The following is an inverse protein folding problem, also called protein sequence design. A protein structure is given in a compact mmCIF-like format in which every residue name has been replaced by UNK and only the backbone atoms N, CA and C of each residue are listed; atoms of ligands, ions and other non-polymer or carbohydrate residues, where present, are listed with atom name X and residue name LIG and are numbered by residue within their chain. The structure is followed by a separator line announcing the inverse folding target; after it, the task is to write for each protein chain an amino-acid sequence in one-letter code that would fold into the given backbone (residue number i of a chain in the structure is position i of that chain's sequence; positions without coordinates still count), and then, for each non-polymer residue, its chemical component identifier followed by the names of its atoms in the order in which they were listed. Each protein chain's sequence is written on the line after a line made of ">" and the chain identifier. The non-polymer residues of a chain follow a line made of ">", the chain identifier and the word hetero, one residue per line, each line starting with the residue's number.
data_IF_639652732214
#
_entry.id   IF_639652732214
#
_cell.length_a   1.000
_cell.length_b   1.000
_cell.length_c   1.000
_cell.angle_alpha   90.00
_cell.angle_beta   90.00
_cell.angle_gamma   90.00
#
_symmetry.space_group_name_H-M   'P 1'
#
loop_
_entity.id
_entity.type
_entity.pdbx_description
1 polymer ?
#
# COMPACT_ATOMS: atom_id res chain seq x y z
N UNK A 1 -21.27 -80.51 -47.58
CA UNK A 1 -20.58 -79.87 -48.89
C UNK A 1 -20.00 -78.38 -48.07
N UNK A 2 -19.23 -78.27 -47.28
CA UNK A 2 -18.18 -77.71 -47.13
C UNK A 2 -17.15 -76.94 -47.38
N UNK A 3 -16.79 -75.74 -47.83
CA UNK A 3 -15.65 -75.65 -48.42
C UNK A 3 -15.12 -73.98 -47.76
N UNK A 4 -14.51 -74.01 -46.59
CA UNK A 4 -13.98 -72.91 -45.86
C UNK A 4 -12.55 -72.30 -47.21
N UNK A 5 -13.14 -71.07 -47.08
CA UNK A 5 -12.26 -70.22 -47.74
C UNK A 5 -11.18 -69.30 -46.45
N UNK A 6 -10.25 -69.24 -46.01
CA UNK A 6 -9.31 -68.37 -45.62
C UNK A 6 -8.97 -67.43 -46.41
N UNK A 7 -9.28 -66.25 -46.11
CA UNK A 7 -8.51 -65.44 -46.40
C UNK A 7 -7.21 -64.84 -45.75
N UNK A 8 -6.17 -64.56 -46.10
CA UNK A 8 -5.00 -64.28 -45.52
C UNK A 8 -4.97 -62.40 -45.63
N UNK A 9 -5.17 -61.66 -44.82
CA UNK A 9 -4.77 -60.49 -45.21
C UNK A 9 -3.77 -60.06 -44.05
N UNK A 10 -2.78 -59.87 -45.26
CA UNK A 10 -1.37 -58.77 -45.34
C UNK A 10 -1.93 -57.59 -44.41
N UNK A 11 -1.66 -57.27 -43.27
CA UNK A 11 -1.24 -55.69 -42.69
C UNK A 11 -0.42 -55.30 -43.38
N UNK A 12 -0.10 -54.05 -43.96
CA UNK A 12 1.44 -54.07 -44.13
C UNK A 12 1.33 -52.46 -43.29
N UNK A 13 1.86 -52.61 -42.13
CA UNK A 13 1.67 -51.13 -41.23
C UNK A 13 3.03 -50.31 -42.32
N UNK A 14 2.16 -48.77 -42.44
CA UNK A 14 2.39 -48.19 -42.69
C UNK A 14 2.83 -46.84 -41.66
N UNK A 15 4.24 -46.99 -41.02
CA UNK A 15 4.33 -45.75 -40.13
C UNK A 15 5.02 -44.53 -40.75
N UNK A 16 4.03 -43.76 -40.75
CA UNK A 16 3.96 -42.22 -40.74
C UNK A 16 5.17 -41.95 -39.77
N UNK A 17 6.04 -41.77 -39.78
CA UNK A 17 6.73 -40.53 -39.32
C UNK A 17 6.47 -39.27 -39.30
N UNK A 18 5.36 -38.80 -38.15
CA UNK A 18 5.10 -37.55 -38.19
C UNK A 18 6.40 -37.25 -37.28
N UNK A 19 7.53 -36.36 -38.67
CA UNK A 19 8.27 -35.11 -37.48
C UNK A 19 7.51 -34.05 -37.56
N UNK A 20 7.20 -33.91 -36.07
CA UNK A 20 7.02 -32.79 -35.41
C UNK A 20 7.73 -31.76 -35.58
N UNK A 21 8.46 -30.79 -36.73
CA UNK A 21 8.94 -29.43 -36.62
C UNK A 21 8.06 -28.80 -35.65
N UNK A 22 8.57 -29.11 -33.66
CA UNK A 22 8.30 -27.57 -33.76
C UNK A 22 8.77 -26.30 -34.09
N UNK A 23 8.27 -25.68 -34.69
CA UNK A 23 8.54 -24.29 -35.00
C UNK A 23 8.73 -23.69 -33.58
N UNK A 24 10.07 -23.77 -32.61
CA UNK A 24 10.52 -22.99 -31.92
C UNK A 24 9.71 -21.54 -32.40
N UNK A 25 8.87 -20.76 -32.59
CA UNK A 25 8.81 -19.37 -32.69
C UNK A 25 9.90 -19.29 -31.99
N UNK A 26 10.93 -18.55 -32.35
CA UNK A 26 12.08 -17.48 -31.95
C UNK A 26 10.73 -16.44 -31.54
N UNK A 27 10.14 -15.97 -30.16
CA UNK A 27 10.26 -14.89 -29.88
C UNK A 27 11.12 -14.17 -29.24
N UNK A 28 11.91 -13.31 -30.41
CA UNK A 28 12.97 -11.99 -30.80
C UNK A 28 12.62 -11.15 -29.44
N UNK A 29 13.05 -11.30 -28.13
CA UNK A 29 12.86 -10.68 -27.27
C UNK A 29 12.71 -9.23 -27.62
N UNK A 30 11.25 -8.73 -26.88
CA UNK A 30 11.31 -7.29 -27.31
C UNK A 30 12.08 -6.28 -27.78
N UNK A 31 13.01 -5.70 -28.62
CA UNK A 31 13.97 -4.85 -28.28
C UNK A 31 14.25 -3.93 -26.86
N UNK A 32 15.43 -4.41 -26.53
CA UNK A 32 15.51 -4.31 -25.51
C UNK A 32 15.64 -2.19 -25.14
N UNK A 33 13.90 -2.19 -24.84
CA UNK A 33 13.65 -0.33 -24.75
C UNK A 33 14.78 0.16 -23.84
N UNK A 34 15.44 0.89 -24.57
CA UNK A 34 16.94 1.90 -23.51
C UNK A 34 15.68 3.33 -23.22
N UNK A 35 16.02 3.53 -22.55
CA UNK A 35 15.14 5.18 -22.21
C UNK A 35 16.25 5.56 -21.48
N UNK A 36 16.67 6.53 -21.98
CA UNK A 36 17.94 7.82 -21.61
C UNK A 36 16.76 8.86 -20.81
N UNK A 37 16.97 9.26 -20.01
CA UNK A 37 16.69 10.28 -19.16
C UNK A 37 17.92 11.38 -19.15
N UNK A 38 17.93 12.57 -19.10
CA UNK A 38 19.11 13.39 -19.46
C UNK A 38 18.64 15.16 -19.08
N UNK A 39 19.27 15.39 -18.59
CA UNK A 39 19.17 17.54 -18.47
C UNK A 39 18.14 17.24 -16.85
N UNK A 40 18.01 18.75 -16.26
CA UNK A 40 17.29 18.68 -15.01
C UNK A 40 18.02 18.54 -13.81
N UNK A 41 17.28 17.96 -12.71
CA UNK A 41 18.22 17.75 -11.55
C UNK A 41 17.72 16.64 -11.06
N UNK A 42 18.85 15.77 -9.88
CA UNK A 42 18.20 14.32 -9.63
C UNK A 42 18.40 14.71 -8.16
N UNK A 43 17.37 14.00 -7.17
CA UNK A 43 17.24 13.65 -6.01
C UNK A 43 17.09 12.73 -6.09
N UNK A 44 17.93 11.67 -5.39
CA UNK A 44 18.36 10.61 -4.96
C UNK A 44 17.99 9.29 -3.77
N UNK A 45 17.22 10.09 -3.13
CA UNK A 45 16.35 9.94 -1.83
C UNK A 45 17.54 9.73 -0.96
N UNK A 46 18.74 9.47 -0.78
CA UNK A 46 19.70 9.56 0.11
C UNK A 46 20.66 10.78 0.74
N UNK A 47 20.91 11.78 -0.31
CA UNK A 47 21.35 12.77 -0.29
C UNK A 47 20.45 13.92 0.16
N UNK A 48 20.49 14.78 0.89
CA UNK A 48 20.38 16.09 1.58
C UNK A 48 19.49 17.40 0.70
N UNK A 49 20.64 17.08 -0.98
CA UNK A 49 20.24 18.12 -1.70
C UNK A 49 20.07 17.22 -3.16
N UNK A 50 19.33 17.85 -3.72
CA UNK A 50 19.57 17.65 -5.77
C UNK A 50 20.45 18.19 -6.12
N UNK A 51 21.18 17.21 -7.63
CA UNK A 51 22.10 17.40 -8.18
C UNK A 51 21.84 17.55 -9.14
N UNK A 52 23.11 18.22 -9.92
CA UNK A 52 22.69 18.30 -11.56
C UNK A 52 22.25 16.85 -12.10
N UNK A 53 21.50 16.65 -13.10
CA UNK A 53 21.14 14.92 -13.38
C UNK A 53 22.04 15.17 -14.99
N UNK A 54 23.09 14.06 -15.26
CA UNK A 54 24.35 14.25 -16.48
C UNK A 54 23.61 13.18 -16.85
N UNK A 55 23.04 11.68 -16.57
CA UNK A 55 21.78 10.65 -17.27
C UNK A 55 21.48 9.60 -16.55
N UNK A 56 20.40 9.34 -17.04
CA UNK A 56 19.88 7.97 -16.20
C UNK A 56 19.89 7.26 -17.67
N UNK A 57 20.28 5.65 -17.40
CA UNK A 57 19.91 4.95 -18.55
C UNK A 57 18.95 3.77 -17.54
N UNK A 58 18.22 3.67 -18.34
CA UNK A 58 16.66 2.41 -17.91
C UNK A 58 17.11 1.45 -18.98
N UNK A 59 17.02 0.72 -19.01
CA UNK A 59 16.67 -1.14 -20.07
C UNK A 59 15.97 -2.07 -19.11
N UNK A 60 14.77 -2.58 -19.90
CA UNK A 60 14.43 -3.12 -19.25
C UNK A 60 13.13 -2.67 -17.83
N UNK A 61 12.96 -1.91 -17.43
CA UNK A 61 12.44 -1.05 -16.73
C UNK A 61 13.09 -1.09 -15.18
N UNK A 62 14.71 -1.27 -15.89
CA UNK A 62 15.83 -0.94 -14.26
C UNK A 62 16.35 -0.33 -14.78
N UNK A 63 16.98 1.01 -13.52
CA UNK A 63 18.09 1.97 -14.10
C UNK A 63 19.42 0.65 -13.70
N UNK A 64 20.32 0.99 -14.86
CA UNK A 64 21.16 0.42 -15.05
C UNK A 64 22.86 1.11 -15.00
N UNK A 65 22.29 2.42 -15.14
CA UNK A 65 23.44 3.91 -15.11
C UNK A 65 22.86 4.87 -14.47
N UNK A 66 23.62 5.30 -13.40
CA UNK A 66 23.10 6.71 -12.49
C UNK A 66 24.68 7.90 -13.23
N UNK A 67 24.11 8.69 -13.79
CA UNK A 67 25.68 10.02 -14.02
C UNK A 67 26.38 9.34 -15.28
N UNK A 68 25.43 8.90 -16.52
CA UNK A 68 25.63 8.41 -17.87
C UNK A 68 26.90 8.89 -18.42
N UNK A 69 27.82 8.69 -19.01
CA UNK A 69 28.44 9.51 -20.03
C UNK A 69 27.47 8.74 -21.42
N UNK A 70 26.92 9.60 -21.53
CA UNK A 70 26.00 9.75 -22.99
C UNK A 70 26.29 10.11 -24.54
N UNK A 71 27.43 10.71 -24.73
CA UNK A 71 27.78 10.82 -25.88
C UNK A 71 28.01 9.26 -27.04
N UNK A 72 27.74 8.58 -26.71
CA UNK A 72 28.14 7.22 -27.30
C UNK A 72 26.66 6.86 -27.46
N UNK A 73 26.13 7.01 -26.29
CA UNK A 73 24.70 6.29 -26.06
C UNK A 73 23.55 6.85 -26.87
N UNK A 74 23.60 8.08 -26.69
CA UNK A 74 23.14 9.42 -27.69
C UNK A 74 22.70 8.91 -29.41
N UNK A 75 23.74 8.34 -29.80
CA UNK A 75 23.92 7.58 -31.55
C UNK A 75 22.81 6.67 -31.65
N UNK A 76 22.90 6.07 -30.68
CA UNK A 76 21.86 4.81 -30.74
C UNK A 76 20.55 4.49 -30.33
N UNK A 77 19.92 5.23 -29.47
CA UNK A 77 18.93 5.60 -28.47
C UNK A 77 17.69 6.87 -29.16
N UNK A 78 17.20 5.96 -29.61
CA UNK A 78 15.78 6.97 -29.78
C UNK A 78 14.72 7.43 -28.79
N UNK A 79 15.06 6.70 -27.64
CA UNK A 79 14.18 7.11 -26.58
C UNK A 79 14.59 7.61 -25.34
N UNK A 80 14.34 9.28 -25.28
CA UNK A 80 15.28 10.18 -24.79
C UNK A 80 14.17 11.02 -24.48
N UNK A 81 14.43 11.22 -22.68
CA UNK A 81 13.26 12.53 -22.30
C UNK A 81 14.41 13.32 -21.75
N UNK A 82 13.99 14.45 -22.15
CA UNK A 82 15.03 15.78 -22.09
C UNK A 82 14.47 16.47 -20.93
N UNK A 83 15.03 16.88 -20.05
CA UNK A 83 14.18 17.31 -18.85
C UNK A 83 14.99 19.37 -18.97
N UNK A 84 13.80 19.93 -18.47
CA UNK A 84 14.25 21.22 -18.31
C UNK A 84 15.33 20.97 -16.91
N UNK A 85 15.86 22.98 -16.77
CA UNK A 85 16.01 23.12 -15.46
C UNK A 85 15.37 23.49 -14.03
N UNK A 86 13.84 23.14 -14.88
CA UNK A 86 12.82 23.29 -13.47
C UNK A 86 12.31 21.96 -13.08
N UNK A 87 12.91 20.98 -13.74
CA UNK A 87 12.57 19.93 -13.69
C UNK A 87 12.97 19.05 -12.41
N UNK A 88 12.99 18.03 -11.88
CA UNK A 88 13.58 17.19 -11.17
C UNK A 88 13.49 16.03 -10.72
N UNK A 89 14.50 14.76 -11.08
CA UNK A 89 13.98 13.16 -10.91
C UNK A 89 13.86 13.27 -9.53
N UNK A 90 13.11 12.17 -8.96
CA UNK A 90 12.75 11.80 -7.57
C UNK A 90 12.88 10.36 -7.52
N UNK A 91 13.21 9.27 -6.67
CA UNK A 91 12.75 8.06 -6.49
C UNK A 91 10.82 8.19 -6.28
N UNK A 92 10.29 6.74 -6.56
CA UNK A 92 8.97 6.95 -6.77
C UNK A 92 8.70 6.62 -5.32
N UNK A 93 7.88 7.18 -5.03
CA UNK A 93 7.19 7.77 -3.67
C UNK A 93 6.41 6.09 -3.45
N UNK A 94 6.57 6.02 -2.23
CA UNK A 94 6.01 4.23 -1.42
C UNK A 94 4.90 5.02 -0.51
N UNK A 95 3.75 4.53 -0.85
CA UNK A 95 2.77 5.08 0.69
C UNK A 95 2.16 3.59 1.75
N UNK A 96 2.85 3.98 2.76
CA UNK A 96 2.99 2.64 3.36
C UNK A 96 1.84 2.21 4.09
N UNK A 97 0.62 3.02 3.90
CA UNK A 97 -0.54 3.19 4.46
C UNK A 97 -1.86 3.11 3.69
N UNK A 98 -1.97 2.89 2.07
CA UNK A 98 -2.71 2.95 1.85
C UNK A 98 -4.50 2.27 1.73
N UNK A 99 -5.11 2.79 1.52
CA UNK A 99 -6.15 1.71 1.11
C UNK A 99 -6.94 2.05 -0.07
N UNK A 100 -7.38 1.04 -0.66
CA UNK A 100 -8.15 0.74 -1.96
C UNK A 100 -9.78 0.71 -1.97
N UNK A 101 -10.17 1.39 -0.95
CA UNK A 101 -11.72 1.51 -0.59
C UNK A 101 -12.10 1.93 -1.46
N UNK A 102 -13.57 1.87 -1.48
CA UNK A 102 -14.50 2.77 -2.06
C UNK A 102 -15.71 2.59 -0.74
N UNK A 103 -16.41 4.09 -0.48
CA UNK A 103 -17.41 4.52 0.73
C UNK A 103 -18.33 4.45 -0.54
N UNK A 104 -19.53 3.21 -0.57
CA UNK A 104 -20.49 2.99 -0.79
C UNK A 104 -21.54 3.67 -0.08
N UNK A 105 -21.85 5.26 0.45
CA UNK A 105 -23.17 5.71 1.32
C UNK A 105 -24.06 4.99 1.98
N UNK A 106 -24.46 4.55 2.82
CA UNK A 106 -25.62 3.84 3.52
C UNK A 106 -25.60 2.23 2.96
N UNK A 107 -24.35 2.05 2.21
CA UNK A 107 -24.46 0.17 1.77
C UNK A 107 -23.29 -0.04 2.20
N UNK A 108 -22.12 0.52 2.44
CA UNK A 108 -21.02 -0.01 2.82
C UNK A 108 -19.75 -0.26 1.96
N UNK A 109 -18.77 -0.34 2.58
CA UNK A 109 -17.16 -0.66 1.32
C UNK A 109 -17.07 -1.65 0.91
N UNK A 110 -16.31 -1.23 -0.66
CA UNK A 110 -15.47 -2.19 -0.95
C UNK A 110 -14.56 -1.50 -1.81
N UNK A 111 -13.72 -2.41 -2.32
CA UNK A 111 -12.50 -2.14 -3.06
C UNK A 111 -12.26 -1.66 -4.70
N UNK A 112 -11.84 -0.47 -4.43
CA UNK A 112 -11.87 0.05 -6.26
C UNK A 112 -10.20 0.37 -6.16
N UNK A 113 -9.52 -0.87 -6.83
CA UNK A 113 -8.28 -0.83 -7.28
C UNK A 113 -7.40 -0.29 -7.96
N UNK A 114 -8.58 -0.24 -9.35
CA UNK A 114 -7.84 0.24 -10.65
C UNK A 114 -8.00 1.53 -10.18
N UNK A 115 -9.18 2.28 -10.45
CA UNK A 115 -9.11 3.71 -10.44
C UNK A 115 -8.36 4.09 -9.21
N UNK A 116 -8.24 3.70 -7.89
CA UNK A 116 -7.46 4.38 -6.69
C UNK A 116 -5.84 4.69 -7.06
N UNK A 117 -5.49 3.25 -8.09
CA UNK A 117 -3.92 2.04 -8.96
C UNK A 117 -2.95 3.69 -9.48
N UNK A 118 -4.67 3.92 -10.40
CA UNK A 118 -4.09 4.78 -11.21
C UNK A 118 -4.01 6.32 -10.87
N UNK A 119 -5.08 6.84 -9.51
CA UNK A 119 -4.63 7.98 -8.92
C UNK A 119 -3.18 8.57 -8.07
N UNK A 120 -3.01 7.05 -7.58
CA UNK A 120 -1.64 6.76 -6.41
C UNK A 120 -0.23 7.06 -7.96
N UNK A 121 -0.46 6.85 -8.90
CA UNK A 121 0.82 6.67 -10.48
C UNK A 121 0.37 7.78 -10.59
N UNK A 122 -0.43 8.78 -10.64
CA UNK A 122 -0.61 10.25 -11.41
C UNK A 122 -0.20 11.33 -10.67
N UNK A 123 0.21 10.71 -8.98
CA UNK A 123 0.61 11.60 -8.32
C UNK A 123 2.52 11.23 -7.74
N UNK A 124 2.95 10.32 -8.31
CA UNK A 124 4.10 9.93 -8.07
C UNK A 124 4.25 8.71 -7.44
N UNK A 125 3.13 7.93 -6.39
CA UNK A 125 2.98 7.19 -5.32
C UNK A 125 3.14 5.51 -6.52
N UNK A 126 4.53 5.35 -6.99
CA UNK A 126 4.70 4.09 -7.62
C UNK A 126 4.81 2.80 -6.37
N UNK A 127 4.73 2.54 -5.54
CA UNK A 127 4.54 1.80 -4.35
C UNK A 127 3.42 1.95 -3.70
N UNK A 128 2.74 0.73 -2.96
CA UNK A 128 1.45 0.51 -2.00
C UNK A 128 2.02 -0.10 -0.82
N UNK A 129 1.33 0.07 -0.08
CA UNK A 129 1.06 -1.10 0.79
C UNK A 129 -0.52 -0.82 1.27
N UNK A 130 -0.97 -1.82 0.97
CA UNK A 130 -2.68 -1.61 1.77
C UNK A 130 -2.88 -2.05 2.88
N UNK A 131 -3.63 -1.32 3.81
CA UNK A 131 -3.84 -1.80 4.93
C UNK A 131 -4.74 -2.30 5.62
N UNK A 132 -5.18 -3.26 4.97
CA UNK A 132 -6.72 -4.03 5.15
C UNK A 132 -7.16 -3.81 4.53
N UNK A 133 -8.13 -5.29 3.95
CA UNK A 133 -8.96 -5.32 3.03
C UNK A 133 -10.47 -5.74 3.33
N UNK A 134 -11.72 -5.33 2.80
CA UNK A 134 -12.78 -6.26 3.27
C UNK A 134 -12.56 -7.17 1.96
N UNK A 135 -12.32 -7.11 1.05
CA UNK A 135 -12.41 -8.25 -0.26
C UNK A 135 -10.76 -8.74 -0.94
N UNK A 136 -10.38 -8.68 0.25
CA UNK A 136 -8.76 -9.06 -0.37
C UNK A 136 -8.07 -9.80 -1.97
N UNK A 137 -9.15 -10.34 -2.02
CA UNK A 137 -8.77 -11.12 -3.25
C UNK A 137 -8.95 -10.59 -4.45
N UNK A 138 -9.39 -9.68 -4.47
CA UNK A 138 -9.93 -8.59 -5.34
C UNK A 138 -8.61 -7.72 -5.60
N UNK A 139 -7.92 -7.44 -4.57
CA UNK A 139 -6.35 -6.35 -4.61
C UNK A 139 -5.11 -7.62 -5.14
N UNK A 140 -5.18 -8.74 -4.83
CA UNK A 140 -4.50 -9.96 -4.74
C UNK A 140 -4.50 -10.17 -6.83
N UNK A 141 -5.47 -10.28 -7.08
CA UNK A 141 -5.96 -10.43 -8.50
C UNK A 141 -5.26 -8.89 -9.07
N UNK A 142 -5.66 -7.68 -8.73
CA UNK A 142 -5.52 -6.79 -9.31
C UNK A 142 -3.40 -6.70 -9.51
N UNK A 143 -3.00 -7.05 -8.15
CA UNK A 143 -1.31 -7.24 -8.13
C UNK A 143 -1.21 -8.00 -9.07
N UNK A 144 -1.88 -9.11 -9.01
CA UNK A 144 -1.18 -10.32 -10.16
C UNK A 144 -1.35 -9.56 -11.95
N UNK A 145 -2.35 -9.20 -11.93
CA UNK A 145 -2.47 -7.86 -13.27
C UNK A 145 -1.54 -7.32 -13.61
N UNK A 146 -1.17 -6.13 -12.18
CA UNK A 146 -0.26 -5.48 -12.72
C UNK A 146 1.37 -6.47 -13.00
N UNK A 147 1.69 -7.15 -11.91
CA UNK A 147 2.85 -7.97 -11.85
C UNK A 147 3.60 -8.84 -12.83
N UNK A 148 2.46 -8.54 -14.26
CA UNK A 148 2.83 -9.37 -15.29
C UNK A 148 2.32 -8.19 -16.55
N UNK A 149 2.13 -6.99 -16.08
CA UNK A 149 2.34 -6.08 -16.77
C UNK A 149 0.90 -6.30 -17.75
N UNK A 150 -0.40 -6.81 -17.18
CA UNK A 150 -1.76 -6.98 -18.00
C UNK A 150 -2.26 -5.67 -17.52
N UNK A 151 -1.73 -5.00 -16.49
CA UNK A 151 -2.93 -3.65 -15.83
C UNK A 151 -2.13 -2.78 -15.30
N UNK A 152 -2.76 -1.80 -15.27
CA UNK A 152 -1.56 -0.04 -15.06
C UNK A 152 -1.97 -0.05 -13.38
N UNK A 153 -0.77 0.01 -12.73
CA UNK A 153 -0.51 0.57 -11.20
C UNK A 153 0.35 0.88 -10.57
N UNK A 154 0.29 1.03 -9.48
CA UNK A 154 1.87 0.83 -8.62
C UNK A 154 1.80 -0.52 -8.16
N UNK A 155 3.25 -1.07 -7.73
CA UNK A 155 3.52 -1.62 -7.24
C UNK A 155 2.81 -2.45 -5.80
N UNK A 156 1.59 -3.30 -6.26
CA UNK A 156 1.32 -3.33 -4.47
C UNK A 156 1.71 -4.46 -3.84
N UNK A 157 1.47 -3.86 -2.78
CA UNK A 157 2.12 -5.22 -1.47
C UNK A 157 1.00 -5.04 -0.60
N UNK A 158 0.06 -6.47 -0.71
CA UNK A 158 -1.19 -6.52 -0.01
C UNK A 158 -0.91 -7.17 1.85
N UNK A 159 -1.88 -6.38 2.52
CA UNK A 159 -1.63 -6.95 4.00
C UNK A 159 -2.85 -8.37 4.07
N UNK A 160 -4.01 -8.37 2.94
CA UNK A 160 -4.81 -9.56 3.14
C UNK A 160 -5.59 -8.77 4.19
N UNK A 161 -6.75 -9.48 4.56
CA UNK A 161 -7.85 -8.83 5.09
C UNK A 161 -7.54 -7.98 6.39
N UNK A 162 -8.12 -7.07 7.47
CA UNK A 162 -8.11 -6.98 8.81
C UNK A 162 -8.21 -8.30 9.48
N UNK A 163 -6.73 -8.35 10.73
CA UNK A 163 -6.87 -9.41 10.99
C UNK A 163 -7.69 -9.13 12.81
N UNK A 164 -8.34 -9.41 13.13
CA UNK A 164 -9.67 -9.23 14.47
C UNK A 164 -10.83 -8.75 13.69
N UNK A 165 -11.67 -8.50 14.73
CA UNK A 165 -12.93 -7.86 14.53
C UNK A 165 -13.95 -7.15 13.82
N UNK A 166 -12.72 -6.10 13.27
CA UNK A 166 -13.05 -4.82 12.29
C UNK A 166 -13.16 -5.60 10.90
N UNK A 167 -12.97 -7.00 10.70
CA UNK A 167 -12.84 -7.27 9.44
C UNK A 167 -13.88 -7.21 8.18
N UNK A 168 -15.25 -7.22 8.70
CA UNK A 168 -15.95 -7.07 8.01
C UNK A 168 -17.28 -6.07 8.99
N UNK A 169 -16.50 -4.99 9.43
CA UNK A 169 -17.29 -4.13 9.45
C UNK A 169 -18.06 -3.02 8.68
N UNK A 170 -17.32 -2.77 8.06
CA UNK A 170 -17.93 -1.93 7.30
C UNK A 170 -18.58 -2.45 5.75
N UNK A 171 -18.22 -3.31 5.51
CA UNK A 171 -18.00 -4.35 4.32
C UNK A 171 -19.26 -3.99 3.48
N UNK A 172 -19.60 -4.52 2.20
CA UNK A 172 -21.28 -4.34 1.67
C UNK A 172 -22.13 -5.42 2.07
N UNK A 173 -23.17 -5.42 2.60
CA UNK A 173 -24.32 -6.56 2.83
C UNK A 173 -24.91 -6.66 2.26
N UNK A 174 -23.91 -7.59 1.15
CA UNK A 174 -25.26 -7.69 0.00
C UNK A 174 -25.06 -9.41 -0.08
N UNK A 175 -26.02 -10.19 -0.40
CA UNK A 175 -25.96 -11.76 -0.86
C UNK A 175 -24.59 -11.88 -1.71
N UNK A 176 -24.14 -11.22 -2.43
CA UNK A 176 -23.12 -11.38 -3.23
C UNK A 176 -21.65 -11.55 -2.72
N UNK A 177 -21.75 -10.41 -1.86
CA UNK A 177 -20.27 -9.93 -0.98
C UNK A 177 -20.07 -10.62 0.03
N UNK A 178 -19.83 -11.66 0.22
CA UNK A 178 -19.07 -12.72 1.39
C UNK A 178 -18.46 -12.14 1.94
N UNK A 179 -18.10 -11.56 2.79
CA UNK A 179 -16.99 -11.22 3.53
C UNK A 179 -17.29 -11.98 4.92
N UNK A 180 -16.26 -13.08 4.83
CA UNK A 180 -16.05 -13.87 5.92
C UNK A 180 -15.41 -13.24 7.14
N UNK A 181 -16.37 -13.34 8.09
CA UNK A 181 -15.84 -12.06 9.89
C UNK A 181 -15.46 -12.81 10.28
N UNK A 182 -14.56 -12.01 11.33
CA UNK A 182 -13.61 -12.71 12.48
C UNK A 182 -14.36 -13.52 13.40
N UNK A 183 -14.39 -14.56 13.81
CA UNK A 183 -14.81 -15.36 14.57
C UNK A 183 -14.86 -14.79 15.96
N UNK A 184 -15.44 -15.20 16.73
CA UNK A 184 -16.02 -14.55 18.52
C UNK A 184 -14.63 -15.27 18.80
N UNK A 185 -15.00 -16.26 18.61
CA UNK A 185 -14.54 -17.75 19.82
C UNK A 185 -12.98 -18.27 18.68
N UNK A 186 -12.78 -17.22 17.82
CA UNK A 186 -11.25 -18.31 17.11
C UNK A 186 -10.72 -18.55 18.12
N UNK A 187 -9.88 -19.97 17.68
CA UNK A 187 -9.26 -20.81 18.35
C UNK A 187 -7.70 -20.19 17.84
N UNK A 188 -6.44 -20.16 19.06
CA UNK A 188 -5.23 -20.50 18.07
C UNK A 188 -4.75 -21.09 16.99
N UNK A 189 -5.37 -22.29 17.11
CA UNK A 189 -5.30 -23.02 15.85
C UNK A 189 -5.14 -22.34 14.21
N UNK A 190 -7.07 -21.55 14.70
CA UNK A 190 -7.75 -21.07 13.41
C UNK A 190 -7.21 -20.03 13.10
N UNK A 191 -6.45 -19.13 14.23
CA UNK A 191 -5.79 -17.76 14.23
C UNK A 191 -4.11 -18.08 12.99
N UNK A 192 -3.05 -18.77 13.76
CA UNK A 192 -2.12 -19.70 13.01
C UNK A 192 -2.55 -19.75 11.51
N UNK A 193 -3.51 -20.72 11.12
CA UNK A 193 -3.98 -21.32 9.75
C UNK A 193 -4.28 -20.05 9.20
N UNK A 194 -5.16 -18.99 9.58
CA UNK A 194 -5.43 -17.86 9.08
C UNK A 194 -4.39 -17.22 8.40
N UNK A 195 -3.09 -16.56 9.47
CA UNK A 195 -1.76 -16.46 8.91
C UNK A 195 -1.11 -16.84 7.85
N UNK A 196 -0.47 -18.69 8.24
CA UNK A 196 -0.35 -19.38 7.39
C UNK A 196 -0.99 -19.28 5.75
N UNK A 197 -1.98 -18.90 5.77
CA UNK A 197 -2.78 -18.98 4.65
C UNK A 197 -2.71 -17.47 3.79
N UNK A 198 -2.54 -16.71 4.29
CA UNK A 198 -2.15 -15.43 3.85
C UNK A 198 -0.61 -14.98 3.26
N UNK A 199 0.37 -16.22 4.19
CA UNK A 199 1.33 -15.89 3.69
C UNK A 199 2.04 -16.75 2.87
N UNK A 200 1.02 -17.49 2.05
CA UNK A 200 1.47 -18.45 1.16
C UNK A 200 0.55 -17.77 0.00
N UNK A 201 0.01 -16.81 0.00
CA UNK A 201 -0.77 -15.57 -1.03
C UNK A 201 0.66 -14.88 -0.96
N UNK A 202 1.51 -14.48 -0.59
CA UNK A 202 2.76 -13.33 -0.66
C UNK A 202 2.19 -12.23 0.37
N UNK A 203 1.78 -12.10 0.94
CA UNK A 203 1.41 -11.29 1.98
C UNK A 203 2.81 -11.00 2.96
N UNK A 204 3.51 -9.61 2.86
CA UNK A 204 4.22 -9.88 3.57
C UNK A 204 4.23 -9.27 4.64
N UNK A 205 3.30 -8.49 5.34
CA UNK A 205 3.05 -7.23 6.36
C UNK A 205 1.11 -7.61 7.14
N UNK A 206 0.71 -7.83 7.96
CA UNK A 206 -0.61 -8.04 8.18
C UNK A 206 -0.95 -6.95 9.18
N UNK A 207 -2.11 -6.38 8.71
CA UNK A 207 -2.41 -5.41 9.70
C UNK A 207 -3.89 -6.08 10.61
N UNK A 208 -3.58 -5.62 11.82
CA UNK A 208 -4.07 -5.95 13.26
C UNK A 208 -5.27 -4.91 13.43
N UNK A 209 -6.75 -5.32 13.67
CA UNK A 209 -7.71 -4.40 14.16
C UNK A 209 -8.79 -4.91 15.00
N UNK A 210 -8.99 -4.76 16.03
CA UNK A 210 -9.61 -4.83 17.07
C UNK A 210 -9.53 -6.29 17.71
N UNK A 211 -8.59 -7.04 17.69
CA UNK A 211 -8.23 -8.09 18.03
C UNK A 211 -7.88 -8.13 19.93
N UNK A 212 -8.21 -9.21 20.06
CA UNK A 212 -7.89 -9.41 22.15
C UNK A 212 -6.16 -9.48 22.12
N UNK A 213 -5.74 -8.41 23.10
CA UNK A 213 -4.08 -8.72 23.56
C UNK A 213 -3.75 -10.27 23.12
N UNK A 214 -4.59 -11.69 23.53
CA UNK A 214 -4.07 -13.02 23.50
C UNK A 214 -3.92 -12.77 21.82
N UNK A 215 -4.99 -12.78 20.96
CA UNK A 215 -5.04 -12.95 19.54
C UNK A 215 -4.00 -12.20 19.00
N UNK A 216 -3.55 -11.09 19.71
CA UNK A 216 -2.68 -10.10 19.14
C UNK A 216 -1.19 -10.70 19.20
N UNK A 217 -1.12 -11.18 20.39
CA UNK A 217 0.35 -12.15 20.57
C UNK A 217 0.33 -13.22 19.36
N UNK A 218 -0.12 -14.10 19.59
CA UNK A 218 -0.54 -15.13 18.47
C UNK A 218 -0.29 -15.04 16.95
N UNK A 219 -0.57 -13.27 16.74
CA UNK A 219 -0.67 -13.22 15.47
C UNK A 219 0.76 -12.50 15.18
N UNK A 220 1.15 -11.81 16.05
CA UNK A 220 2.46 -11.11 15.53
C UNK A 220 3.26 -12.40 15.93
N UNK A 221 3.19 -13.51 16.44
CA UNK A 221 4.57 -14.57 16.81
C UNK A 221 4.10 -15.43 15.18
N UNK A 222 3.01 -15.87 15.02
CA UNK A 222 2.93 -16.21 13.54
C UNK A 222 2.87 -15.46 12.28
N UNK A 223 2.97 -14.08 12.45
CA UNK A 223 3.47 -13.63 10.95
C UNK A 223 4.99 -13.59 11.19
N UNK A 224 5.37 -13.42 12.09
CA UNK A 224 7.37 -13.27 12.32
C UNK A 224 7.78 -14.81 11.87
N UNK A 225 6.82 -15.74 12.28
CA UNK A 225 7.23 -17.01 12.07
C UNK A 225 7.23 -17.10 10.32
N UNK A 226 6.42 -16.65 9.87
CA UNK A 226 6.38 -16.57 8.47
C UNK A 226 7.53 -15.65 7.90
N UNK A 227 7.85 -14.69 8.26
CA UNK A 227 8.96 -13.75 7.94
C UNK A 227 8.14 -12.35 7.40
N UNK A 228 6.70 -12.55 7.42
CA UNK A 228 6.13 -11.27 7.85
C UNK A 228 6.22 -10.67 9.19
N UNK A 229 5.97 -9.27 8.44
CA UNK A 229 6.10 -8.27 9.44
C UNK A 229 4.28 -7.68 10.38
N UNK A 230 4.30 -7.27 11.16
CA UNK A 230 2.76 -6.58 11.67
C UNK A 230 2.67 -4.95 11.96
N UNK A 231 1.74 -4.80 11.48
CA UNK A 231 1.05 -3.44 12.13
C UNK A 231 -0.19 -3.37 12.99
N UNK A 232 -0.40 -2.56 13.49
CA UNK A 232 -1.64 -2.31 14.12
C UNK A 232 -2.43 -1.00 14.23
N UNK A 233 -3.85 -0.84 14.06
CA UNK A 233 -4.51 0.57 13.99
C UNK A 233 -5.04 0.04 15.98
N UNK A 234 -3.98 0.54 17.20
CA UNK A 234 -4.68 -0.13 18.04
C UNK A 234 -5.15 1.13 18.73
N UNK A 235 -6.61 1.40 19.19
CA UNK A 235 -7.07 2.17 20.03
C UNK A 235 -8.05 1.82 20.90
N UNK A 236 -8.53 2.55 21.66
CA UNK A 236 -8.91 2.02 23.07
C UNK A 236 -10.53 2.30 22.78
N UNK A 237 -11.51 2.27 21.47
CA UNK A 237 -12.72 2.15 21.28
C UNK A 237 -13.65 0.94 21.15
N UNK A 238 -13.00 0.15 21.53
CA UNK A 238 -13.84 -1.12 21.43
C UNK A 238 -13.77 -2.13 22.90
N UNK A 239 -13.21 -1.64 24.11
CA UNK A 239 -13.02 -2.48 25.24
C UNK A 239 -11.89 -3.47 25.15
N UNK A 240 -12.49 -4.81 25.33
CA UNK A 240 -11.76 -5.97 25.28
C UNK A 240 -11.21 -6.41 23.95
N UNK A 241 -11.24 -5.34 22.94
CA UNK A 241 -10.44 -5.91 21.80
C UNK A 241 -9.30 -4.67 21.27
N UNK A 242 -9.07 -4.43 22.97
CA UNK A 242 -8.19 -2.98 22.70
C UNK A 242 -6.69 -3.88 23.20
N UNK A 243 -5.64 -3.26 22.18
CA UNK A 243 -3.83 -3.88 23.22
C UNK A 243 -3.67 -1.91 23.24
N UNK A 244 -3.23 -2.08 24.39
CA UNK A 244 -2.53 -0.88 24.36
C UNK A 244 -1.19 -0.70 23.81
N UNK A 245 -0.85 0.39 22.87
CA UNK A 245 0.53 0.50 22.15
C UNK A 245 1.37 -0.33 23.08
N UNK A 246 2.30 0.18 24.24
CA UNK A 246 2.84 -0.60 24.74
C UNK A 246 3.12 -1.91 24.74
N UNK A 247 1.90 -2.96 25.21
CA UNK A 247 1.90 -3.85 25.55
C UNK A 247 2.07 -4.44 23.70
N UNK A 248 1.75 -4.16 23.10
CA UNK A 248 1.74 -4.52 21.21
C UNK A 248 3.05 -4.46 20.81
N UNK A 249 4.13 -3.51 21.49
CA UNK A 249 5.57 -3.14 21.27
C UNK A 249 6.05 -4.67 22.05
N UNK A 250 5.91 -4.90 22.81
CA UNK A 250 6.06 -5.26 24.00
C UNK A 250 6.10 -7.34 23.61
N UNK A 251 4.62 -7.16 22.51
CA UNK A 251 4.45 -8.44 22.27
C UNK A 251 5.59 -8.61 21.00
N UNK A 252 5.75 -7.53 20.14
CA UNK A 252 7.11 -7.26 19.00
C UNK A 252 6.11 -6.84 17.78
N UNK A 253 5.46 -5.75 17.94
CA UNK A 253 4.72 -5.36 17.08
C UNK A 253 5.79 -4.34 16.25
N UNK A 254 6.22 -4.28 15.03
CA UNK A 254 6.89 -3.73 14.06
C UNK A 254 6.41 -2.47 14.09
N UNK A 255 5.13 -1.88 13.87
CA UNK A 255 5.16 -0.70 12.87
C UNK A 255 3.70 -0.22 14.35
N UNK A 256 3.46 1.15 14.68
CA UNK A 256 2.59 1.83 14.86
C UNK A 256 1.38 2.41 13.94
N UNK A 257 0.57 2.42 14.16
CA UNK A 257 -0.47 3.05 12.91
C UNK A 257 -0.77 4.76 13.63
N UNK A 258 -1.20 5.38 13.52
CA UNK A 258 -1.90 6.64 13.88
C UNK A 258 -1.42 7.33 15.32
N UNK A 259 -1.37 6.75 16.22
CA UNK A 259 -1.08 7.44 17.98
C UNK A 259 -0.20 6.72 18.41
N UNK A 260 0.71 6.91 18.95
CA UNK A 260 1.72 6.57 20.20
C UNK A 260 0.84 6.69 21.58
N UNK A 261 0.18 7.45 21.78
CA UNK A 261 -0.45 7.48 23.16
C UNK A 261 -1.53 7.70 23.57
N UNK A 262 -2.48 6.76 24.13
CA UNK A 262 -4.04 7.21 24.43
C UNK A 262 -4.60 8.51 24.74
N UNK A 263 -4.65 9.51 24.44
CA UNK A 263 -5.13 10.39 24.82
C UNK A 263 -5.10 11.53 25.80
N UNK A 264 -3.66 11.75 25.51
CA UNK A 264 -3.12 12.81 26.04
C UNK A 264 -3.49 14.10 25.67
N UNK A 265 -4.25 14.39 25.05
CA UNK A 265 -5.01 15.90 24.19
C UNK A 265 -4.10 17.23 23.91
N UNK A 266 -2.93 16.95 23.41
CA UNK A 266 -1.67 17.41 22.38
C UNK A 266 -0.90 18.00 23.42
N UNK A 267 -1.00 17.22 24.54
CA UNK A 267 0.10 17.53 25.79
C UNK A 267 1.59 16.80 25.73
N UNK A 268 2.42 17.03 25.83
CA UNK A 268 3.92 16.33 26.83
C UNK A 268 3.85 15.26 27.88
N UNK A 269 3.58 14.11 28.11
CA UNK A 269 3.13 13.04 29.34
C UNK A 269 4.27 12.30 29.68
N UNK A 270 4.24 11.78 30.66
CA UNK A 270 5.34 10.61 31.13
C UNK A 270 4.89 9.45 30.40
N UNK A 271 3.84 8.79 29.90
CA UNK A 271 3.37 7.66 29.17
C UNK A 271 4.25 8.09 27.58
N UNK A 272 4.11 9.27 27.18
CA UNK A 272 4.97 9.77 25.70
C UNK A 272 6.26 9.71 25.41
N UNK A 273 6.72 9.97 27.12
CA UNK A 273 8.33 9.59 27.25
C UNK A 273 8.43 8.22 27.41
N UNK A 274 7.57 7.28 27.99
CA UNK A 274 7.82 5.78 27.56
C UNK A 274 8.32 5.35 26.30
N UNK A 275 6.59 5.70 26.26
CA UNK A 275 6.54 4.91 24.27
C UNK A 275 7.44 5.39 23.71
N UNK A 276 8.16 6.76 23.76
CA UNK A 276 9.35 7.25 22.89
C UNK A 276 10.41 6.16 23.06
N UNK A 277 10.74 6.21 24.33
CA UNK A 277 11.95 5.18 24.57
C UNK A 277 11.97 3.22 24.39
N UNK A 278 10.56 3.18 24.07
CA UNK A 278 10.23 2.13 23.79
C UNK A 278 9.93 1.63 22.17
N UNK A 279 9.61 2.43 21.75
CA UNK A 279 9.98 2.79 20.69
C UNK A 279 11.34 2.46 19.77
N UNK A 280 12.08 3.49 20.16
CA UNK A 280 13.64 3.59 20.18
C UNK A 280 14.19 2.39 20.34
N UNK A 281 13.89 1.77 21.66
CA UNK A 281 14.04 0.43 21.67
C UNK A 281 13.77 -0.86 20.86
N UNK A 282 12.68 -0.95 20.46
CA UNK A 282 12.44 -1.90 20.06
C UNK A 282 12.58 -1.85 18.09
N UNK A 283 12.85 -0.31 18.01
CA UNK A 283 13.29 -0.04 17.10
C UNK A 283 11.50 -0.63 15.79
N UNK A 284 10.69 0.39 16.63
CA UNK A 284 9.28 0.11 16.03
C UNK A 284 8.78 1.40 14.60
N UNK A 285 8.47 1.03 13.73
CA UNK A 285 8.26 2.15 13.05
C UNK A 285 7.07 2.54 13.43
N UNK A 286 6.86 4.15 12.91
CA UNK A 286 5.98 4.91 13.53
C UNK A 286 5.18 5.72 12.13
N UNK A 287 3.69 5.16 11.56
CA UNK A 287 3.10 5.87 10.95
C UNK A 287 1.91 7.02 11.51
N UNK A 288 1.67 8.32 11.26
CA UNK A 288 1.19 9.24 12.33
C UNK A 288 -0.07 9.75 11.23
N UNK A 289 0.19 9.27 9.16
CA UNK A 289 -1.56 9.32 9.34
C UNK A 289 -1.77 11.34 9.44
N UNK A 290 -0.44 11.69 9.54
CA UNK A 290 -1.05 13.65 9.98
C UNK A 290 -2.49 13.95 9.18
N UNK A 291 -2.65 13.66 7.88
CA UNK A 291 -3.28 14.53 6.76
C UNK A 291 -4.42 13.94 6.91
N UNK A 292 -4.89 12.32 7.52
CA UNK A 292 -5.83 11.95 7.41
C UNK A 292 -6.62 12.56 9.11
N UNK A 293 -6.06 12.53 9.96
CA UNK A 293 -6.58 13.28 11.40
C UNK A 293 -6.38 15.05 11.16
N UNK A 294 -5.91 15.29 10.46
CA UNK A 294 -5.55 16.97 10.23
C UNK A 294 -5.75 17.60 8.79
N UNK A 295 -6.61 16.80 7.71
CA UNK A 295 -5.94 17.28 6.57
C UNK A 295 -7.41 18.88 6.95
N UNK A 296 -8.56 18.19 7.60
CA UNK A 296 -9.39 19.87 7.87
C UNK A 296 -8.73 20.14 8.52
N UNK A 297 -8.12 20.08 9.28
CA UNK A 297 -7.99 21.45 10.41
C UNK A 297 -6.96 22.47 9.23
N UNK A 298 -5.68 21.46 8.64
CA UNK A 298 -5.07 22.32 7.68
C UNK A 298 -5.77 23.38 6.69
N UNK A 299 -7.19 22.51 6.15
CA UNK A 299 -7.74 23.54 5.77
C UNK A 299 -8.50 25.14 5.61
N UNK A 300 -8.23 24.74 7.22
CA UNK A 300 -8.76 26.50 7.87
C UNK A 300 -8.09 26.89 7.90
N UNK A 301 -6.39 26.86 8.67
CA UNK A 301 -5.25 27.39 9.14
C UNK A 301 -5.00 27.88 7.42
N UNK A 302 -4.96 27.28 6.17
CA UNK A 302 -4.74 27.84 4.64
C UNK A 302 -5.72 28.38 3.79
N UNK A 303 -6.84 28.61 4.69
CA UNK A 303 -7.92 29.47 4.23
C UNK A 303 -8.88 27.92 3.21
N UNK A 304 -9.63 27.56 3.64
CA UNK A 304 -10.67 26.50 3.96
C UNK A 304 -10.59 25.97 2.42
N UNK A 305 -10.88 26.54 0.76
CA UNK A 305 -11.28 26.31 -0.30
C UNK A 305 -9.89 25.86 -0.77
N UNK A 306 -9.24 26.05 -0.37
CA UNK A 306 -7.25 25.97 -1.09
C UNK A 306 -7.08 24.71 -1.75
N UNK A 307 -6.88 23.44 -0.32
CA UNK A 307 -6.55 22.14 -0.57
C UNK A 307 -7.67 21.28 -1.15
N UNK A 308 -9.03 21.26 -1.25
CA UNK A 308 -9.73 20.43 -1.47
C UNK A 308 -10.26 20.90 -3.11
N UNK A 309 -10.79 22.43 -3.59
CA UNK A 309 -11.11 22.94 -4.57
C UNK A 309 -10.50 22.28 -5.83
N UNK A 310 -8.58 21.80 -6.03
CA UNK A 310 -8.54 22.17 -6.63
C UNK A 310 -8.37 20.66 -7.25
N UNK A 311 -8.37 19.65 -6.28
CA UNK A 311 -8.51 17.98 -6.46
C UNK A 311 -10.33 17.75 -6.60
N UNK A 312 -11.32 18.10 -6.50
CA UNK A 312 -12.71 17.96 -6.64
C UNK A 312 -12.95 17.87 -7.75
N UNK A 313 -12.20 18.37 -9.04
CA UNK A 313 -12.67 18.06 -10.44
C UNK A 313 -12.29 16.85 -11.14
N UNK A 314 -11.29 16.17 -9.85
CA UNK A 314 -10.58 14.32 -10.35
C UNK A 314 -11.44 13.53 -9.26
N UNK A 315 -12.43 13.97 -8.99
CA UNK A 315 -13.19 13.19 -7.79
C UNK A 315 -14.18 12.37 -9.09
N UNK A 316 -14.85 11.11 -8.60
CA UNK A 316 -16.16 11.25 -9.51
C UNK A 316 -17.26 11.89 -9.08
N UNK A 317 -18.07 11.99 -9.91
CA UNK A 317 -19.50 12.78 -9.66
C UNK A 317 -19.90 12.55 -8.26
N UNK A 318 -20.04 10.88 -7.67
CA UNK A 318 -20.56 10.65 -6.71
C UNK A 318 -19.66 10.91 -5.32
N UNK A 319 -18.46 10.70 -5.52
CA UNK A 319 -17.44 11.55 -4.44
C UNK A 319 -17.49 13.25 -4.44
N UNK A 320 -17.69 14.16 -5.16
CA UNK A 320 -18.33 15.13 -5.41
C UNK A 320 -19.90 15.31 -4.84
N UNK A 321 -20.07 14.75 -4.86
CA UNK A 321 -21.70 15.13 -4.26
C UNK A 321 -21.72 14.59 -2.47
N UNK A 322 -20.81 13.76 -2.09
CA UNK A 322 -20.64 13.71 -1.01
C UNK A 322 -19.75 14.73 -0.06
N UNK A 323 -18.81 15.39 -1.39
CA UNK A 323 -18.24 16.63 -0.44
C UNK A 323 -18.73 17.54 -0.65
N UNK A 324 -19.74 17.70 -1.03
CA UNK A 324 -20.70 18.80 -1.04
C UNK A 324 -21.48 18.79 0.01
N UNK A 325 -21.92 17.22 -0.14
CA UNK A 325 -22.82 17.28 1.97
C UNK A 325 -22.13 17.68 3.22
N UNK A 326 -20.80 17.38 2.97
CA UNK A 326 -19.89 17.63 4.01
C UNK A 326 -19.60 18.78 4.30
N UNK A 327 -20.35 19.67 4.08
CA UNK A 327 -19.22 21.09 4.14
C UNK A 327 -19.15 21.76 5.70
N UNK A 328 -19.08 20.99 7.08
CA UNK A 328 -19.48 21.56 8.15
C UNK A 328 -17.68 21.33 8.66
N UNK A 329 -17.53 22.47 8.90
CA UNK A 329 -15.88 22.21 9.88
C UNK A 329 -16.25 20.83 11.16
N UNK A 330 -14.73 20.33 10.93
CA UNK A 330 -14.24 19.27 12.13
C UNK A 330 -14.43 20.11 13.79
N UNK A 331 -14.85 18.43 14.35
CA UNK A 331 -15.36 19.10 15.45
C UNK A 331 -14.03 19.33 16.68
N UNK A 332 -14.27 20.20 17.78
CA UNK A 332 -12.82 20.70 18.11
C UNK A 332 -12.09 19.13 18.97
N UNK A 333 -12.28 18.12 18.36
CA UNK A 333 -11.82 16.26 19.30
C UNK A 333 -10.80 16.32 17.77
N UNK A 334 -11.45 16.68 16.36
CA UNK A 334 -10.47 16.10 15.34
C UNK A 334 -9.20 17.08 15.69
N UNK A 335 -8.90 18.18 15.87
CA UNK A 335 -7.87 19.30 16.08
C UNK A 335 -7.37 18.82 17.34
N UNK A 336 -7.46 18.38 18.56
CA UNK A 336 -6.86 17.50 19.46
C UNK A 336 -6.29 16.53 19.26
N UNK A 337 -6.50 15.55 18.36
CA UNK A 337 -5.96 14.23 17.85
C UNK A 337 -4.87 14.73 17.00
N UNK A 338 -5.44 15.70 15.71
CA UNK A 338 -4.09 16.05 14.91
C UNK A 338 -2.66 17.09 15.44
N UNK A 339 -3.29 17.86 16.72
CA UNK A 339 -1.93 18.25 17.57
C UNK A 339 -1.54 16.81 18.34
N UNK A 340 -2.08 16.26 18.88
CA UNK A 340 -1.50 15.09 19.66
C UNK A 340 -0.44 14.34 18.50
N UNK A 341 -1.04 14.46 17.42
CA UNK A 341 0.33 13.50 16.71
C UNK A 341 1.45 14.21 15.92
N UNK A 342 0.65 15.44 16.11
CA UNK A 342 2.06 16.43 15.37
C UNK A 342 2.96 16.37 16.81
N UNK A 343 2.80 16.03 17.67
CA UNK A 343 3.67 16.56 19.17
C UNK A 343 4.35 15.47 18.68
N UNK A 344 3.71 14.26 18.96
CA UNK A 344 4.16 12.36 18.87
C UNK A 344 5.61 12.39 17.37
N UNK A 345 5.15 13.14 16.71
CA UNK A 345 5.95 12.97 15.63
C UNK A 345 6.88 13.89 16.02
N UNK A 346 6.91 14.71 16.54
CA UNK A 346 8.33 15.90 16.87
C UNK A 346 8.85 15.58 17.84
N UNK A 347 8.80 14.96 18.79
CA UNK A 347 9.29 14.16 19.90
C UNK A 347 9.87 12.84 19.42
N UNK A 348 9.54 12.15 18.86
CA UNK A 348 10.22 10.68 18.16
C UNK A 348 10.94 11.20 17.13
N UNK A 349 11.15 12.26 16.41
CA UNK A 349 12.02 12.75 15.90
C UNK A 349 13.26 13.31 16.48
N UNK A 350 12.88 14.28 17.80
CA UNK A 350 13.83 14.88 18.13
C UNK A 350 14.61 14.49 19.35
N UNK A 351 14.03 13.08 19.49
CA UNK A 351 14.55 11.96 20.28
C UNK A 351 15.29 11.18 19.48
N UNK A 352 16.28 10.95 18.43
CA UNK A 352 16.80 10.14 17.52
C UNK A 352 16.17 9.32 16.78
N UNK A 353 14.84 9.51 16.68
CA UNK A 353 13.49 8.26 15.85
C UNK A 353 13.43 8.56 14.51
N UNK A 354 14.33 9.35 13.56
CA UNK A 354 14.10 9.85 12.17
C UNK A 354 13.96 8.78 11.21
N UNK A 355 14.72 7.87 11.78
CA UNK A 355 14.86 6.55 10.89
C UNK A 355 13.61 5.52 11.25
N UNK A 356 12.79 5.94 12.01
CA UNK A 356 11.25 4.98 12.19
C UNK A 356 10.30 5.92 12.08
N UNK A 357 10.35 7.05 11.44
CA UNK A 357 9.00 7.60 11.07
C UNK A 357 9.17 7.30 9.08
N UNK A 358 7.62 6.67 9.19
CA UNK A 358 7.22 6.11 8.01
C UNK A 358 6.52 7.28 7.02
N UNK A 359 6.30 6.87 5.98
CA UNK A 359 4.83 7.83 5.57
C UNK A 359 3.71 6.22 4.76
N UNK A 360 2.51 7.03 5.36
CA UNK A 360 1.35 6.35 4.94
C UNK A 360 0.57 6.80 5.79
N UNK A 361 -0.67 7.16 4.13
CA UNK A 361 -1.99 8.50 4.33
C UNK A 361 -3.52 7.92 4.73
N UNK A 362 -3.57 6.43 5.15
CA UNK A 362 -4.62 6.21 5.38
C UNK A 362 -6.33 6.71 4.20
N UNK A 363 -5.46 6.16 3.00
CA UNK A 363 -6.63 7.17 2.05
C UNK A 363 -6.29 6.22 1.01
N UNK A 364 -7.60 5.93 0.60
CA UNK A 364 -9.18 6.70 0.75
C UNK A 364 -9.90 5.71 1.60
N UNK A 365 -10.18 5.93 3.13
CA UNK A 365 -10.67 5.24 3.96
C UNK A 365 -12.43 5.91 3.31
N UNK A 366 -12.54 7.25 3.21
CA UNK A 366 -13.60 7.91 3.41
C UNK A 366 -13.74 8.82 1.92
N UNK A 367 -14.58 8.95 1.26
CA UNK A 367 -15.09 9.47 0.17
C UNK A 367 -14.09 11.22 -0.09
N UNK A 368 -13.52 11.21 1.17
CA UNK A 368 -13.10 12.88 1.25
C UNK A 368 -11.75 13.47 1.12
N UNK A 369 -10.65 12.54 0.72
CA UNK A 369 -9.41 13.08 -0.01
C UNK A 369 -9.33 11.73 -1.08
N UNK A 370 -8.73 12.21 -2.13
CA UNK A 370 -8.36 11.51 -3.05
C UNK A 370 -6.26 10.95 -2.53
N UNK A 371 -6.59 9.37 -3.03
CA UNK A 371 -5.11 8.78 -2.92
C UNK A 371 -4.23 9.43 -3.71
N UNK A 372 -2.36 9.44 -3.40
CA UNK A 372 -1.64 10.20 -4.15
C UNK A 372 -2.16 11.81 -3.74
N UNK A 373 -2.93 12.13 -3.64
CA UNK A 373 -2.96 14.02 -3.58
C UNK A 373 -2.90 13.41 -1.92
N UNK A 374 -3.60 12.99 -0.98
CA UNK A 374 -3.25 12.62 0.14
C UNK A 374 -1.85 12.67 0.85
N UNK A 375 -1.46 11.78 0.19
CA UNK A 375 0.58 11.78 -0.16
C UNK A 375 0.91 12.65 0.44
N UNK A 376 1.17 13.98 -0.54
CA UNK A 376 1.79 15.07 -0.76
C UNK A 376 1.49 15.38 0.11
N UNK A 377 0.04 15.76 0.94
CA UNK A 377 -0.46 16.42 1.88
C UNK A 377 0.17 15.77 3.32
N UNK A 378 0.16 14.52 3.18
CA UNK A 378 1.18 14.03 4.59
C UNK A 378 2.39 14.22 4.70
N UNK A 379 3.61 14.52 3.76
CA UNK A 379 4.83 14.86 3.39
C UNK A 379 4.63 16.54 3.91
N UNK A 380 3.77 17.29 3.12
CA UNK A 380 3.68 18.69 3.83
C UNK A 380 3.28 18.73 5.33
N UNK A 381 2.41 17.92 5.58
CA UNK A 381 2.07 17.88 7.36
C UNK A 381 3.32 17.67 8.39
N UNK A 382 4.11 16.62 8.10
CA UNK A 382 5.76 16.19 8.13
C UNK A 382 6.49 17.12 8.22
N UNK A 383 6.38 18.68 7.57
CA UNK A 383 7.72 19.33 7.76
C UNK A 383 7.37 20.90 8.30
#
# INVERSE_FOLDING_TARGET
>A
MNLSISSFFKATALILLLVSTTVYSQWSEPPQEEIIIRGGWLFDGISNTRRQNTGIVIRQGKIVEVDANLEDKLLTTTNVIDLTDLETILPGMIDLHAHYNFDLVDVGRTEEVVYNGIIFLANGVTSTWSAGEYYPERVLKQRDLIDVGEATGPRLFVSGPYFGGFRCEYSIKTAADDCSAWPNDITEEEIRAEVDKWAEQSVISIKIKQATPSETKILIEQAHKNGMTTTGHLSNYHGEYDVHPRDAILMGLDRLEHQITLGSGGKESAEMEEMIDLILKHQVYYDANLQMYGGINLRKELGSDMVWTNEAKYFTPYAQALLEKRGDPPPESDVAEYTQRVLELNKLYQSGGENLLIVGTDEPVYTTLLPGFAYHRELFAMV
#
